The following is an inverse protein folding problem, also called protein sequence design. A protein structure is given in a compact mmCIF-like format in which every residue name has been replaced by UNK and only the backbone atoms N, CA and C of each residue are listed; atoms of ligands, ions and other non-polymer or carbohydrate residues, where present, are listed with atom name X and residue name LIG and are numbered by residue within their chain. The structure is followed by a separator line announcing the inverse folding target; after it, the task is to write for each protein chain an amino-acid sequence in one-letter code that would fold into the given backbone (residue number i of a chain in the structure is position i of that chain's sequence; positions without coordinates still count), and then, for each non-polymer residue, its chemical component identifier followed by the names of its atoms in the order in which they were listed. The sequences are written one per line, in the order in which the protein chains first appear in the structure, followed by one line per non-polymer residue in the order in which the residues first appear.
data_IF_551268941477
#
_entry.id   IF_551268941477
#
_cell.length_a   1.000
_cell.length_b   1.000
_cell.length_c   1.000
_cell.angle_alpha   90.00
_cell.angle_beta   90.00
_cell.angle_gamma   90.00
#
_symmetry.space_group_name_H-M   'P 1'
#
loop_
_entity.id
_entity.type
_entity.pdbx_description
1 polymer ?
#
# COMPACT_ATOMS: atom_id res chain seq x y z
N UNK A 1 4.65 -3.40 9.67
CA UNK A 1 3.57 -3.91 9.62
C UNK A 1 2.40 -3.93 10.16
N UNK A 2 2.10 -3.86 11.75
CA UNK A 2 0.94 -3.72 12.62
C UNK A 2 0.22 -2.85 12.34
N UNK A 3 0.46 -1.47 12.31
CA UNK A 3 -0.29 -0.11 11.94
C UNK A 3 -0.86 -0.27 10.78
N UNK A 4 -0.36 -0.81 9.58
CA UNK A 4 -1.03 -0.48 8.64
C UNK A 4 -2.06 -1.78 8.59
N UNK A 5 -1.44 -2.91 9.23
CA UNK A 5 -3.00 -3.78 9.44
C UNK A 5 -4.06 -3.19 10.20
N UNK A 6 -3.55 -2.78 11.25
CA UNK A 6 -4.92 -2.23 12.17
C UNK A 6 -5.53 -0.98 11.04
N UNK A 7 -4.87 0.33 10.62
CA UNK A 7 -5.39 0.97 9.91
C UNK A 7 -6.06 0.45 8.56
N UNK A 8 -5.68 -0.33 8.17
CA UNK A 8 -6.87 -1.19 6.94
C UNK A 8 -8.30 -2.01 7.66
N UNK A 9 -8.26 -2.60 8.70
CA UNK A 9 -9.25 -3.20 9.44
C UNK A 9 -9.78 -2.16 9.53
N UNK A 10 -9.90 -0.96 10.04
CA UNK A 10 -10.61 -0.03 10.48
C UNK A 10 -11.28 0.41 9.41
N UNK A 11 -11.03 0.38 8.10
CA UNK A 11 -11.67 1.44 7.23
C UNK A 11 -12.65 -0.17 6.51
N UNK A 12 -12.71 -1.21 7.15
CA UNK A 12 -13.44 -2.43 6.59
C UNK A 12 -14.27 -2.41 7.94
N UNK A 13 -15.64 -1.85 8.27
CA UNK A 13 -16.82 -2.20 9.76
C UNK A 13 -16.62 -3.44 9.10
N UNK A 14 -17.20 -4.11 10.42
CA UNK A 14 -17.70 -5.11 9.79
C UNK A 14 -18.80 -6.03 9.64
N UNK A 15 -20.14 -4.98 9.75
CA UNK A 15 -21.29 -4.77 9.51
C UNK A 15 -21.55 -4.27 8.28
N UNK A 16 -20.50 -3.78 7.30
CA UNK A 16 -21.16 -3.15 6.17
C UNK A 16 -19.99 -3.59 5.00
N UNK A 17 -20.57 -4.51 4.13
CA UNK A 17 -20.41 -4.66 2.70
C UNK A 17 -19.46 -3.77 2.17
N UNK A 18 -19.63 -2.55 2.40
CA UNK A 18 -18.73 -1.49 1.84
C UNK A 18 -17.59 -1.71 2.13
N UNK A 19 -16.22 -1.70 1.26
CA UNK A 19 -14.97 -1.60 1.41
C UNK A 19 -14.92 -0.08 0.96
N UNK A 20 -13.40 0.34 1.01
CA UNK A 20 -12.90 1.67 0.24
C UNK A 20 -12.67 1.12 -1.49
N UNK A 21 -12.77 1.84 -2.13
CA UNK A 21 -12.23 1.67 -3.79
C UNK A 21 -10.78 1.29 -3.49
N UNK A 22 -9.69 1.79 -2.87
CA UNK A 22 -8.37 1.13 -2.62
C UNK A 22 -7.89 2.49 -1.31
N UNK A 23 -6.81 1.94 -0.83
CA UNK A 23 -5.83 2.64 -0.14
C UNK A 23 -4.44 3.19 -0.41
N UNK A 24 -4.17 4.43 -0.59
CA UNK A 24 -3.06 4.69 -1.15
C UNK A 24 -2.37 5.26 0.06
N UNK A 25 -0.64 5.38 -0.61
CA UNK A 25 0.21 6.05 0.51
C UNK A 25 1.58 6.42 -0.34
N UNK A 26 2.17 7.40 0.03
CA UNK A 26 3.30 7.75 -0.30
C UNK A 26 4.53 7.15 0.72
N UNK A 27 5.37 6.26 0.17
CA UNK A 27 6.34 5.45 0.67
C UNK A 27 7.45 5.04 0.01
N UNK A 28 8.66 4.93 0.20
CA UNK A 28 9.75 4.41 -0.47
C UNK A 28 10.30 3.26 0.00
N UNK A 29 9.28 2.39 1.04
CA UNK A 29 9.89 0.98 1.72
C UNK A 29 9.09 0.59 2.51
N UNK A 30 9.34 0.70 3.88
CA UNK A 30 8.41 -0.86 4.86
C UNK A 30 6.99 -0.26 4.85
N UNK A 31 6.86 0.60 5.15
CA UNK A 31 5.29 1.36 4.83
C UNK A 31 4.75 0.88 3.74
N UNK A 32 5.07 1.07 2.75
CA UNK A 32 5.08 0.52 1.45
C UNK A 32 4.11 -0.61 1.33
N UNK A 33 5.30 -1.34 1.83
CA UNK A 33 4.87 -3.14 1.68
C UNK A 33 4.16 -3.48 3.27
N UNK A 34 3.97 -2.90 4.09
CA UNK A 34 3.38 -2.99 5.07
C UNK A 34 1.87 -2.50 4.80
N UNK A 35 1.57 -1.46 4.03
CA UNK A 35 0.25 -0.94 3.57
C UNK A 35 -0.41 -2.10 2.29
N UNK A 36 0.58 -2.43 1.58
CA UNK A 36 0.37 -3.42 0.45
C UNK A 36 0.22 -4.95 1.06
N UNK A 37 1.00 -5.41 1.62
CA UNK A 37 0.46 -6.83 2.80
C UNK A 37 -1.00 -6.39 3.24
N UNK A 38 -1.12 -5.42 3.88
CA UNK A 38 -2.86 -5.35 4.64
C UNK A 38 -3.53 -5.16 3.25
N UNK A 39 -3.55 -4.68 2.73
CA UNK A 39 -4.44 -4.08 1.57
C UNK A 39 -5.14 -5.72 1.21
N UNK A 40 -3.79 -6.22 0.53
CA UNK A 40 -4.03 -7.89 0.06
C UNK A 40 -4.40 -8.65 0.75
N UNK A 41 -4.48 -8.84 2.36
CA UNK A 41 -5.21 -9.24 2.88
C UNK A 41 -7.31 -9.29 2.93
N UNK A 42 -7.38 -7.72 2.97
CA UNK A 42 -8.41 -7.42 3.15
C UNK A 42 -9.05 -7.59 1.42
N UNK A 43 -8.66 -7.37 0.32
CA UNK A 43 -9.23 -7.90 -0.90
C UNK A 43 -8.87 -6.23 -1.10
N UNK A 44 -8.48 -5.59 -0.41
CA UNK A 44 -8.42 -3.93 -0.73
C UNK A 44 -7.40 -3.84 -2.25
N UNK A 45 -7.86 -2.40 -3.56
CA UNK A 45 -6.55 -2.19 -4.27
C UNK A 45 -6.08 -1.28 -3.11
N UNK A 46 -4.51 -1.43 -3.40
CA UNK A 46 -3.35 -0.48 -2.91
C UNK A 46 -2.76 0.04 -3.81
N UNK A 47 -2.43 1.28 -3.74
CA UNK A 47 -1.60 2.07 -5.09
C UNK A 47 -0.70 2.69 -3.92
N UNK A 48 0.94 2.59 -4.16
CA UNK A 48 1.73 3.33 -3.48
C UNK A 48 2.84 4.08 -4.24
N UNK A 49 3.02 5.42 -3.93
CA UNK A 49 3.53 6.45 -4.76
C UNK A 49 4.90 6.34 -4.08
N UNK A 50 5.70 5.85 -5.09
CA UNK A 50 7.60 5.23 -4.38
C UNK A 50 8.41 6.37 -5.50
N UNK A 51 9.64 7.28 -4.96
CA UNK A 51 10.42 7.81 -5.46
C UNK A 51 11.46 6.69 -6.67
N UNK A 52 10.99 7.79 -7.87
CA UNK A 52 12.17 6.66 -9.06
C UNK A 52 13.34 5.81 -8.87
N UNK A 53 14.10 6.73 -7.65
CA UNK A 53 15.23 6.18 -6.79
C UNK A 53 15.15 5.15 -5.87
N UNK A 54 13.89 4.70 -5.72
CA UNK A 54 13.87 4.02 -4.44
C UNK A 54 14.72 2.76 -4.76
N UNK A 55 15.05 1.97 -3.76
CA UNK A 55 15.66 0.62 -3.82
C UNK A 55 15.06 -0.22 -5.04
N UNK A 56 15.15 -1.10 -5.72
CA UNK A 56 14.35 -1.92 -6.70
C UNK A 56 13.93 -3.27 -5.78
N UNK A 57 14.93 -3.64 -4.84
CA UNK A 57 14.27 -4.69 -4.07
C UNK A 57 12.98 -4.37 -3.21
N UNK A 58 13.06 -3.00 -2.70
CA UNK A 58 11.63 -2.19 -2.06
C UNK A 58 10.60 -2.54 -2.99
N UNK A 59 10.69 -1.86 -4.42
CA UNK A 59 9.45 -2.01 -5.00
C UNK A 59 8.98 -3.03 -5.64
N UNK A 60 10.11 -4.03 -5.96
CA UNK A 60 9.66 -5.64 -6.59
C UNK A 60 9.00 -6.37 -4.93
N UNK A 61 8.95 -5.61 -3.61
CA UNK A 61 8.11 -6.16 -2.37
C UNK A 61 7.27 -6.15 -2.71
N UNK A 62 6.99 -4.82 -2.84
CA UNK A 62 5.08 -4.05 -2.65
C UNK A 62 4.30 -4.80 -4.09
N UNK A 63 5.28 -5.20 -5.08
CA UNK A 63 4.66 -6.22 -6.00
C UNK A 63 4.11 -6.90 -5.97
N UNK A 64 5.09 -7.48 -5.09
CA UNK A 64 4.70 -9.26 -4.73
C UNK A 64 3.19 -9.10 -3.87
N UNK A 65 3.14 -8.25 -3.25
CA UNK A 65 1.88 -7.80 -2.23
C UNK A 65 0.92 -7.74 -3.55
N UNK A 66 1.17 -7.98 -4.64
CA UNK A 66 -0.26 -6.78 -5.51
C UNK A 66 -0.78 -5.67 -5.54
N UNK A 67 0.40 -5.00 -5.76
CA UNK A 67 -0.32 -2.96 -4.83
C UNK A 67 0.46 -2.79 -5.51
N UNK A 68 0.02 -1.67 -6.61
CA UNK A 68 0.26 -0.87 -7.79
C UNK A 68 1.17 0.51 -7.52
N UNK A 69 2.67 0.07 -8.42
CA UNK A 69 3.57 1.35 -7.88
C UNK A 69 3.16 2.74 -8.68
N UNK A 70 2.84 3.64 -8.35
CA UNK A 70 3.14 5.06 -9.12
C UNK A 70 4.01 5.41 -8.83
N UNK A 71 4.90 6.35 -9.36
CA UNK A 71 6.28 6.55 -9.59
C UNK A 71 5.83 8.40 -9.71
N UNK A 72 6.66 9.00 -8.32
CA UNK A 72 6.91 9.99 -8.36
C UNK A 72 8.17 10.84 -9.02
N UNK A 73 8.12 11.58 -9.44
CA UNK A 73 9.19 12.37 -9.96
C UNK A 73 9.61 13.24 -8.80
N UNK A 74 11.53 13.53 -8.89
CA UNK A 74 11.84 14.42 -8.15
C UNK A 74 11.47 16.03 -8.57
N UNK A 75 10.83 16.54 -7.49
CA UNK A 75 10.98 17.98 -8.24
C UNK A 75 12.77 18.74 -8.11
N UNK A 76 12.87 19.45 -9.16
CA UNK A 76 14.29 20.05 -9.22
C UNK A 76 14.46 21.11 -7.93
#
# INVERSE_FOLDING_TARGET
IRGALNAVKGLTPATSEEKPKAVVTHSSGNHGQALAYAAKLEGIPAYIVVPETAPNCKKLAIQAYGASIVYSEQSD
#
